data_IF_823932954908
#
_entry.id   IF_823932954908
#
_cell.length_a   1.000
_cell.length_b   1.000
_cell.length_c   1.000
_cell.angle_alpha   90.00
_cell.angle_beta   90.00
_cell.angle_gamma   90.00
#
_symmetry.space_group_name_H-M   'P 1'
#
loop_
_entity.id
_entity.type
_entity.pdbx_description
1 polymer ?
#
# COMPACT_ATOMS: atom_id res chain seq x y z
N UNK A 1 0.13 23.66 -6.34
CA UNK A 1 -0.08 22.30 -6.32
C UNK A 1 -1.59 21.77 -5.83
N UNK A 2 -2.21 21.39 -6.54
CA UNK A 2 -3.72 21.41 -6.04
C UNK A 2 -3.98 19.66 -6.34
N UNK A 3 -4.74 19.15 -5.19
CA UNK A 3 -5.10 17.59 -5.26
C UNK A 3 -6.25 17.88 -5.38
N UNK A 4 -6.39 16.73 -6.64
CA UNK A 4 -7.63 16.32 -7.13
C UNK A 4 -8.67 15.11 -6.92
N UNK A 5 -7.42 14.35 -6.68
CA UNK A 5 -8.09 12.99 -6.46
C UNK A 5 -6.95 11.87 -5.23
N UNK A 6 -7.29 10.44 -5.20
CA UNK A 6 -6.44 9.40 -4.68
C UNK A 6 -6.93 8.69 -5.20
N UNK A 7 -6.12 7.45 -5.51
CA UNK A 7 -6.77 6.16 -6.21
C UNK A 7 -5.91 5.35 -5.20
N UNK A 8 -6.75 4.56 -4.70
CA UNK A 8 -6.38 3.14 -3.57
C UNK A 8 -6.26 1.80 -4.46
N UNK A 9 -4.84 1.20 -4.13
CA UNK A 9 -4.95 -0.43 -4.22
C UNK A 9 -5.33 -1.77 -3.27
N UNK A 10 -5.59 -2.59 -3.00
CA UNK A 10 -5.69 -3.38 -1.84
C UNK A 10 -4.80 -4.66 -2.67
N UNK A 11 -3.26 -4.43 -1.85
CA UNK A 11 -2.23 -5.54 -1.98
C UNK A 11 -1.91 -6.65 -1.33
N UNK A 12 -2.12 -8.00 -1.31
CA UNK A 12 -2.01 -8.87 -0.47
C UNK A 12 -0.91 -10.00 -0.70
N UNK A 13 0.38 -9.72 -0.52
CA UNK A 13 1.42 -9.95 -0.96
C UNK A 13 1.98 -11.07 0.23
N UNK A 14 2.22 -12.30 -0.30
CA UNK A 14 2.64 -13.74 0.51
C UNK A 14 4.20 -13.38 0.89
N UNK A 15 4.48 -13.51 2.13
CA UNK A 15 5.50 -13.52 2.67
C UNK A 15 6.53 -14.44 2.12
N UNK A 16 7.68 -14.42 2.12
CA UNK A 16 8.97 -15.55 1.59
C UNK A 16 8.98 -16.29 2.56
N UNK A 17 8.80 -15.52 4.25
CA UNK A 17 9.52 -16.51 5.54
C UNK A 17 8.13 -16.03 6.39
N UNK A 18 7.20 -17.01 7.05
CA UNK A 18 6.04 -15.84 7.63
C UNK A 18 6.93 -15.47 9.07
N UNK A 19 6.32 -14.62 9.35
CA UNK A 19 6.85 -13.68 10.62
C UNK A 19 6.19 -14.29 11.61
N UNK A 20 7.19 -14.91 12.70
CA UNK A 20 5.97 -14.88 14.35
C UNK A 20 6.56 -13.58 14.70
N UNK A 21 5.37 -13.54 15.64
CA UNK A 21 5.17 -12.97 16.69
C UNK A 21 4.63 -13.13 18.26
N UNK A 22 4.65 -12.52 19.07
CA UNK A 22 4.28 -13.33 20.50
C UNK A 22 2.43 -13.46 20.36
N UNK A 23 2.12 -12.82 19.48
CA UNK A 23 0.88 -13.07 18.91
C UNK A 23 -0.15 -13.80 18.28
N UNK A 24 0.98 -14.78 17.38
CA UNK A 24 1.41 -15.75 16.14
C UNK A 24 2.00 -15.26 15.21
N UNK A 25 1.72 -16.03 13.98
CA UNK A 25 1.95 -15.96 12.83
C UNK A 25 1.79 -15.15 11.98
N UNK A 26 2.40 -14.26 11.30
CA UNK A 26 1.93 -13.43 9.70
C UNK A 26 2.57 -14.20 8.41
N UNK A 27 1.61 -14.38 7.43
CA UNK A 27 2.08 -15.40 6.41
C UNK A 27 1.60 -14.33 5.19
N UNK A 28 1.05 -13.29 5.28
CA UNK A 28 0.75 -12.39 3.99
C UNK A 28 1.19 -10.73 4.92
N UNK A 29 2.07 -10.01 4.18
CA UNK A 29 1.83 -8.58 4.48
C UNK A 29 0.96 -7.57 3.25
N UNK A 30 -0.44 -7.40 3.95
CA UNK A 30 -1.72 -6.64 3.09
C UNK A 30 -0.99 -4.96 3.02
N UNK A 31 -1.39 -4.49 2.73
CA UNK A 31 -0.85 -3.49 1.91
C UNK A 31 -1.96 -2.83 1.35
N UNK A 32 -2.09 -1.04 1.48
CA UNK A 32 -2.73 -0.32 0.89
C UNK A 32 -2.21 0.46 -0.04
N UNK A 33 -1.89 0.41 -1.10
CA UNK A 33 -0.87 1.84 -2.13
C UNK A 33 -1.90 2.94 -2.29
N UNK A 34 -1.26 4.27 -2.54
CA UNK A 34 -2.19 5.30 -2.58
C UNK A 34 -1.50 6.04 -3.16
N UNK A 35 -2.21 6.04 -5.03
CA UNK A 35 -1.86 7.40 -5.45
C UNK A 35 -1.99 8.85 -5.25
N UNK A 36 -1.55 9.80 -5.42
CA UNK A 36 -1.98 11.15 -4.92
C UNK A 36 -2.08 11.84 -6.57
N UNK A 37 -3.05 12.11 -6.89
CA UNK A 37 -3.35 12.97 -8.02
C UNK A 37 -3.49 14.46 -8.39
N UNK A 38 -3.18 14.56 -8.84
CA UNK A 38 -2.68 16.38 -9.00
C UNK A 38 -3.32 17.14 -10.52
N UNK A 39 -3.25 18.18 -10.06
CA UNK A 39 -3.76 18.94 -11.32
C UNK A 39 -2.66 18.88 -12.62
N UNK A 40 -1.71 18.39 -12.28
CA UNK A 40 -0.76 18.60 -13.04
C UNK A 40 -0.22 17.18 -13.12
N UNK A 41 -0.82 16.34 -12.84
CA UNK A 41 -0.54 15.12 -13.22
C UNK A 41 -0.49 13.85 -11.47
N UNK A 42 -0.17 12.46 -12.20
CA UNK A 42 0.45 12.27 -10.86
C UNK A 42 1.64 12.14 -10.33
N UNK A 43 2.38 13.02 -8.85
CA UNK A 43 3.81 13.15 -9.26
C UNK A 43 4.15 12.08 -7.80
N UNK A 44 3.39 11.03 -7.45
CA UNK A 44 4.30 9.99 -7.19
C UNK A 44 3.22 8.41 -6.64
N UNK A 45 3.74 7.43 -6.34
CA UNK A 45 3.18 6.33 -6.03
C UNK A 45 3.88 5.67 -4.65
N UNK A 46 2.78 5.19 -4.07
CA UNK A 46 3.53 4.69 -2.56
C UNK A 46 3.22 3.69 -1.94
#
# INVERSE_FOLDING_TARGET
>A
MTIRGLRTRAVRVPMRRPLGTSGGTITHAPLVLIDLETEQGIPGSA
#
